data_IF_495431990997
#
_entry.id   IF_495431990997
#
_cell.length_a   1.000
_cell.length_b   1.000
_cell.length_c   1.000
_cell.angle_alpha   90.00
_cell.angle_beta   90.00
_cell.angle_gamma   90.00
#
_symmetry.space_group_name_H-M   'P 1'
#
loop_
_entity.id
_entity.type
_entity.pdbx_description
1 polymer ?
#
# COMPACT_ATOMS: atom_id res chain seq x y z
N UNK A 1 -3.64 27.89 -19.72
CA UNK A 1 -2.75 27.49 -18.18
C UNK A 1 -1.89 26.62 -18.86
N UNK A 2 -0.65 26.71 -18.62
CA UNK A 2 0.07 25.28 -19.01
C UNK A 2 0.48 24.03 -17.92
N UNK A 3 0.58 23.20 -17.74
CA UNK A 3 0.58 22.25 -16.88
C UNK A 3 1.19 22.08 -15.68
N UNK A 4 1.91 22.72 -15.26
CA UNK A 4 2.76 23.17 -14.65
C UNK A 4 2.01 23.82 -13.32
N UNK A 5 1.41 24.89 -14.09
CA UNK A 5 0.15 25.95 -13.50
C UNK A 5 -0.83 25.23 -12.88
N UNK A 6 -1.36 24.17 -13.66
CA UNK A 6 -2.70 23.50 -13.56
C UNK A 6 -2.19 22.57 -12.14
N UNK A 7 -1.30 22.27 -11.54
CA UNK A 7 -0.77 21.46 -10.92
C UNK A 7 -0.48 21.82 -9.53
N UNK A 8 0.16 23.17 -9.58
CA UNK A 8 0.42 23.94 -8.75
C UNK A 8 -1.09 24.55 -8.10
N UNK A 9 -1.75 24.73 -8.94
CA UNK A 9 -3.53 25.13 -8.74
C UNK A 9 -4.08 24.25 -8.04
N UNK A 10 -4.03 23.32 -8.70
CA UNK A 10 -5.07 21.81 -8.44
C UNK A 10 -4.67 21.25 -7.02
N UNK A 11 -3.27 21.21 -7.16
CA UNK A 11 -2.65 20.40 -6.42
C UNK A 11 -2.65 21.42 -5.03
N UNK A 12 -2.81 21.90 -4.99
CA UNK A 12 -3.64 23.29 -3.24
C UNK A 12 -4.56 22.87 -2.97
N UNK A 13 -5.86 22.07 -3.76
CA UNK A 13 -6.88 21.71 -3.41
C UNK A 13 -7.04 20.35 -2.49
N UNK A 14 -7.84 20.43 -1.24
CA UNK A 14 -8.55 18.84 -1.19
C UNK A 14 -9.11 18.62 -1.49
N UNK A 15 -9.28 17.35 -1.53
CA UNK A 15 -10.58 16.32 -2.30
C UNK A 15 -12.07 17.49 -2.11
N UNK A 16 -12.26 17.45 -0.78
CA UNK A 16 -13.33 17.82 -0.17
C UNK A 16 -13.78 19.53 -1.02
N UNK A 17 -12.47 19.63 -0.10
CA UNK A 17 -12.83 21.16 -1.05
C UNK A 17 -13.05 21.22 -2.26
N UNK A 18 -12.02 20.76 -2.85
CA UNK A 18 -12.49 20.97 -4.77
C UNK A 18 -13.95 20.16 -4.59
N UNK A 19 -13.95 19.18 -4.36
CA UNK A 19 -15.81 18.70 -4.78
C UNK A 19 -16.93 19.84 -4.18
N UNK A 20 -16.71 20.22 -3.00
CA UNK A 20 -17.99 20.71 -2.23
C UNK A 20 -17.68 22.56 -3.11
N UNK A 21 -16.61 23.39 -3.24
CA UNK A 21 -16.19 24.25 -3.45
C UNK A 21 -16.45 24.92 -4.83
N UNK A 22 -15.22 23.93 -5.90
CA UNK A 22 -15.23 23.87 -7.24
C UNK A 22 -16.35 23.39 -8.15
N UNK A 23 -16.57 21.87 -7.55
CA UNK A 23 -17.42 21.01 -8.63
C UNK A 23 -19.28 21.62 -8.04
N UNK A 24 -19.41 21.90 -6.80
CA UNK A 24 -20.29 22.34 -6.26
C UNK A 24 -21.30 21.39 -5.93
N UNK A 25 -20.57 19.67 -5.73
CA UNK A 25 -21.32 19.31 -4.88
C UNK A 25 -22.14 19.37 -3.52
N UNK A 26 -23.57 18.94 -3.53
CA UNK A 26 -24.24 18.72 -2.29
C UNK A 26 -23.36 17.64 -1.22
N UNK A 27 -23.01 17.99 -0.06
CA UNK A 27 -22.89 16.90 1.14
C UNK A 27 -23.08 15.83 1.32
N UNK A 28 -24.21 15.41 0.37
CA UNK A 28 -24.64 14.29 0.61
C UNK A 28 -23.87 13.33 -0.48
N UNK A 29 -24.06 14.21 -1.47
CA UNK A 29 -22.96 13.76 -3.25
C UNK A 29 -21.94 13.36 -2.79
N UNK A 30 -20.90 14.16 -1.79
CA UNK A 30 -19.88 14.42 -1.36
C UNK A 30 -19.28 13.27 -0.08
N UNK A 31 -20.36 13.10 0.71
CA UNK A 31 -20.16 11.36 1.33
C UNK A 31 -20.77 10.65 0.67
N UNK A 32 -22.02 10.16 -0.55
CA UNK A 32 -21.72 9.18 -1.25
C UNK A 32 -20.43 8.73 -1.75
N UNK A 33 -19.69 9.70 -2.64
CA UNK A 33 -18.50 9.79 -2.83
C UNK A 33 -17.24 9.24 -2.47
N UNK A 34 -17.68 10.09 -0.97
CA UNK A 34 -16.33 9.35 -0.01
C UNK A 34 -16.30 8.40 0.08
N UNK A 35 -17.42 7.41 0.69
CA UNK A 35 -18.02 6.03 0.80
C UNK A 35 -18.01 4.98 -0.50
N UNK A 36 -18.32 4.87 -1.42
CA UNK A 36 -18.46 4.40 -2.36
C UNK A 36 -17.53 4.54 -3.32
N UNK A 37 -16.38 5.39 -3.59
CA UNK A 37 -15.29 5.38 -4.04
C UNK A 37 -13.74 5.13 -3.23
N UNK A 38 -14.20 4.98 -2.13
CA UNK A 38 -12.80 4.80 -0.88
C UNK A 38 -12.36 6.29 -0.73
N UNK A 39 -12.35 7.44 -0.62
CA UNK A 39 -12.25 8.87 -0.79
C UNK A 39 -12.31 9.43 1.04
N UNK A 40 -13.09 8.72 1.42
CA UNK A 40 -13.33 9.15 2.66
C UNK A 40 -12.30 9.54 3.69
N UNK A 41 -11.73 8.58 3.79
CA UNK A 41 -10.00 8.71 4.71
C UNK A 41 -9.09 9.86 4.10
N UNK A 42 -9.55 9.79 2.96
CA UNK A 42 -8.98 10.97 1.62
C UNK A 42 -8.49 12.18 1.69
N UNK A 43 -10.25 12.35 1.97
CA UNK A 43 -10.77 14.08 2.00
C UNK A 43 -9.61 15.04 2.23
N UNK A 44 -8.85 14.63 3.00
CA UNK A 44 -7.91 15.53 2.83
C UNK A 44 -6.78 16.24 1.67
N UNK A 45 -6.86 15.01 1.21
CA UNK A 45 -5.29 14.73 0.23
C UNK A 45 -5.17 15.51 -0.72
N UNK A 46 -4.43 15.71 -1.61
CA UNK A 46 -4.61 16.69 -2.93
C UNK A 46 -5.31 16.06 -3.96
N UNK A 47 -6.85 16.95 -4.42
CA UNK A 47 -7.44 16.31 -5.48
C UNK A 47 -6.73 15.84 -6.80
N UNK A 48 -5.21 16.14 -7.24
CA UNK A 48 -4.33 15.69 -7.92
C UNK A 48 -4.10 14.22 -7.64
N UNK A 49 -3.97 14.04 -6.77
CA UNK A 49 -3.57 12.72 -6.08
C UNK A 49 -4.81 11.96 -6.63
N UNK A 50 -5.82 12.26 -6.11
CA UNK A 50 -6.80 11.40 -6.84
C UNK A 50 -7.13 11.11 -8.42
N UNK A 51 -6.96 12.19 -8.57
CA UNK A 51 -7.07 12.57 -10.35
C UNK A 51 -5.84 11.70 -11.09
N UNK A 52 -4.44 11.24 -10.47
CA UNK A 52 -3.59 10.00 -10.82
C UNK A 52 -4.02 9.16 -10.61
N UNK A 53 -4.97 8.81 -9.76
CA UNK A 53 -5.27 7.30 -9.20
C UNK A 53 -6.26 7.57 -10.37
N UNK A 54 -7.23 7.64 -10.09
CA UNK A 54 -8.20 7.48 -11.88
C UNK A 54 -7.54 7.34 -13.09
N UNK A 55 -6.86 8.22 -13.25
CA UNK A 55 -6.06 7.49 -14.49
C UNK A 55 -5.41 6.18 -14.86
N UNK A 56 -4.84 6.22 -14.03
CA UNK A 56 -4.25 4.83 -13.71
C UNK A 56 -4.79 3.63 -13.76
N UNK A 57 -5.94 3.86 -12.78
CA UNK A 57 -6.84 3.03 -12.46
C UNK A 57 -8.55 3.47 -13.03
N UNK A 58 -8.11 3.42 -13.99
CA UNK A 58 -9.96 3.36 -14.80
C UNK A 58 -10.49 2.51 -14.80
N UNK A 59 -12.09 2.85 -14.95
CA UNK A 59 -12.81 1.43 -14.09
C UNK A 59 -13.52 0.84 -15.09
N UNK A 60 -12.48 0.53 -16.41
CA UNK A 60 -12.32 -0.35 -17.14
C UNK A 60 -10.76 -1.15 -17.18
N UNK A 61 -10.04 -0.97 -16.32
CA UNK A 61 -8.97 -1.52 -15.82
C UNK A 61 -9.04 -3.10 -15.64
N UNK A 62 -8.19 -3.94 -16.22
CA UNK A 62 -8.14 -5.19 -16.31
C UNK A 62 -7.40 -5.51 -15.34
N UNK A 63 -7.62 -6.33 -14.02
CA UNK A 63 -5.82 -6.75 -13.33
C UNK A 63 -6.24 -7.99 -13.66
N UNK A 64 -4.86 -8.41 -13.09
CA UNK A 64 -3.75 -9.72 -13.18
C UNK A 64 -3.07 -9.94 -11.79
N UNK A 65 -2.62 -10.94 -11.21
CA UNK A 65 -2.17 -11.32 -10.04
C UNK A 65 -1.46 -12.32 -11.03
N UNK A 66 -0.01 -12.54 -10.28
CA UNK A 66 0.72 -13.26 -10.43
C UNK A 66 0.51 -15.08 -9.26
N UNK A 67 -0.05 -15.62 -10.05
CA UNK A 67 -0.18 -17.43 -9.75
C UNK A 67 1.11 -17.71 -8.23
N UNK A 68 0.53 -18.12 -7.35
CA UNK A 68 1.47 -18.14 -6.17
C UNK A 68 2.30 -17.13 -5.04
N UNK A 69 1.58 -15.96 -5.98
CA UNK A 69 2.16 -14.59 -5.42
C UNK A 69 2.64 -13.76 -6.18
N UNK A 70 2.45 -12.58 -5.55
CA UNK A 70 3.30 -11.59 -6.37
C UNK A 70 4.72 -11.19 -6.18
N UNK A 71 5.56 -11.36 -4.72
CA UNK A 71 6.18 -11.48 -4.11
C UNK A 71 7.48 -12.71 -5.38
N UNK A 72 7.05 -13.14 -5.66
CA UNK A 72 7.31 -14.45 -7.20
C UNK A 72 8.37 -13.50 -7.87
N UNK A 73 7.86 -12.34 -8.66
CA UNK A 73 8.34 -11.45 -9.30
C UNK A 73 9.69 -10.70 -8.77
N UNK A 74 9.28 -10.59 -7.30
CA UNK A 74 10.85 -9.76 -6.54
C UNK A 74 12.01 -10.47 -6.80
N UNK A 75 11.49 -11.86 -6.26
CA UNK A 75 12.20 -13.40 -5.96
C UNK A 75 13.37 -13.51 -7.56
N UNK A 76 12.32 -13.37 -8.39
CA UNK A 76 12.79 -13.67 -9.86
C UNK A 76 13.82 -12.86 -10.31
N UNK A 77 13.54 -11.34 -9.78
CA UNK A 77 14.22 -10.35 -10.50
C UNK A 77 15.78 -10.36 -9.33
N UNK A 78 15.57 -10.88 -8.05
CA UNK A 78 17.35 -11.33 -7.24
C UNK A 78 17.89 -12.16 -7.69
N UNK A 79 16.96 -12.99 -8.31
CA UNK A 79 17.79 -14.27 -8.76
C UNK A 79 18.77 -13.94 -9.89
N UNK A 80 18.09 -13.47 -11.11
CA UNK A 80 18.21 -13.15 -11.90
C UNK A 80 19.52 -11.93 -12.62
N UNK A 81 19.57 -11.11 -11.46
CA UNK A 81 21.11 -9.79 -11.06
C UNK A 81 21.90 -11.25 -10.49
N UNK A 82 21.86 -12.16 -10.10
CA UNK A 82 23.10 -12.82 -9.29
C UNK A 82 23.27 -13.79 -10.29
N UNK A 83 22.97 -14.10 -11.55
CA UNK A 83 22.90 -15.14 -12.93
C UNK A 83 23.53 -13.97 -14.06
N UNK A 84 23.51 -12.42 -13.89
CA UNK A 84 23.91 -12.18 -14.92
C UNK A 84 25.77 -12.53 -15.71
N UNK A 85 25.62 -12.70 -17.03
CA UNK A 85 26.87 -13.19 -17.21
C UNK A 85 28.29 -12.22 -17.45
N UNK A 86 29.11 -11.69 -16.75
CA UNK A 86 29.73 -10.55 -16.34
C UNK A 86 29.68 -9.75 -15.82
N UNK A 87 28.30 -9.45 -14.98
CA UNK A 87 27.55 -8.50 -13.87
C UNK A 87 28.16 -9.19 -12.53
N UNK A 88 28.71 -8.23 -11.58
CA UNK A 88 28.96 -8.62 -10.21
C UNK A 88 27.86 -8.03 -9.60
N UNK A 89 26.49 -8.84 -9.51
CA UNK A 89 25.65 -7.86 -8.79
C UNK A 89 25.49 -8.97 -7.37
N UNK A 90 25.87 -8.36 -6.39
CA UNK A 90 25.80 -9.11 -4.93
C UNK A 90 24.93 -8.32 -4.21
N UNK A 91 23.60 -9.10 -3.74
CA UNK A 91 22.81 -8.81 -2.59
C UNK A 91 23.33 -9.44 -1.26
N UNK A 92 23.37 -8.35 -0.72
CA UNK A 92 23.48 -8.59 1.23
C UNK A 92 22.21 -8.25 1.68
N UNK A 93 21.36 -9.46 2.46
CA UNK A 93 20.52 -8.96 2.87
C UNK A 93 20.90 -8.80 4.98
N UNK A 94 19.78 -8.13 5.64
CA UNK A 94 20.15 -8.15 7.02
C UNK A 94 21.51 -7.30 7.41
N UNK A 95 21.45 -6.02 6.46
CA UNK A 95 22.43 -4.87 6.36
C UNK A 95 21.62 -3.62 6.32
N UNK A 96 20.92 -3.34 7.31
CA UNK A 96 20.59 -2.16 7.30
C UNK A 96 21.55 -0.31 7.44
N UNK A 97 21.51 -0.02 6.09
CA UNK A 97 22.79 1.33 6.06
C UNK A 97 22.23 2.58 6.88
N UNK A 98 23.30 2.65 8.03
CA UNK A 98 23.09 3.77 9.05
C UNK A 98 23.75 5.11 8.32
N UNK A 99 24.62 5.10 7.55
CA UNK A 99 25.66 5.82 7.09
C UNK A 99 25.77 5.81 5.69
N UNK A 100 25.93 7.25 4.72
CA UNK A 100 26.27 7.10 3.80
C UNK A 100 27.86 8.34 3.91
N UNK A 101 29.24 8.04 3.51
CA UNK A 101 29.72 8.95 3.74
C UNK A 101 30.54 9.21 1.90
N UNK A 102 30.34 10.02 1.49
CA UNK A 102 31.25 10.43 0.18
C UNK A 102 31.99 11.88 0.30
N UNK A 103 33.24 11.09 -0.57
CA UNK A 103 34.14 11.85 -0.17
C UNK A 103 34.79 12.40 -1.42
N UNK A 104 34.32 14.24 -1.68
CA UNK A 104 34.67 14.28 -2.86
C UNK A 104 36.15 14.79 -3.40
N UNK A 105 37.14 14.09 -2.59
CA UNK A 105 38.66 14.35 -3.32
C UNK A 105 38.47 12.82 -3.96
N UNK A 106 38.14 11.72 -3.57
CA UNK A 106 38.57 10.34 -4.03
C UNK A 106 37.38 10.47 -5.03
N UNK A 107 36.08 10.91 -5.31
CA UNK A 107 34.37 10.49 -5.90
C UNK A 107 34.39 9.78 -5.48
N UNK A 108 34.42 8.95 -4.29
CA UNK A 108 33.85 7.40 -4.06
C UNK A 108 32.93 7.92 -2.97
N UNK A 109 32.31 6.58 -2.52
CA UNK A 109 30.97 6.49 -1.54
C UNK A 109 31.51 5.42 -0.82
N UNK A 110 31.39 5.46 0.63
CA UNK A 110 31.65 4.03 1.24
C UNK A 110 30.43 4.22 2.16
N UNK A 111 29.56 3.36 2.54
CA UNK A 111 28.10 2.89 3.39
C UNK A 111 28.87 2.18 4.12
N UNK A 112 27.89 2.55 6.11
CA UNK A 112 28.15 1.74 6.97
C UNK A 112 26.61 1.55 7.42
N UNK A 113 27.00 -0.27 8.17
CA UNK A 113 25.65 -0.42 8.95
C UNK A 113 25.97 -0.81 10.19
N UNK A 114 25.03 -0.48 10.77
CA UNK A 114 25.35 0.14 12.44
C UNK A 114 26.62 -0.08 13.41
N UNK A 115 27.11 0.89 12.45
CA UNK A 115 28.88 2.03 12.91
C UNK A 115 30.19 0.89 12.57
N UNK A 116 29.58 -0.43 11.22
CA UNK A 116 30.37 -0.70 10.74
C UNK A 116 30.52 -0.57 9.21
N UNK A 117 31.67 -0.75 8.73
CA UNK A 117 31.58 -0.10 7.77
C UNK A 117 31.59 -1.05 6.91
N UNK A 118 31.39 -0.86 5.49
CA UNK A 118 31.33 -2.17 4.44
C UNK A 118 31.79 -1.79 3.40
N UNK A 119 33.01 -2.87 3.38
CA UNK A 119 33.99 -3.38 2.48
C UNK A 119 33.56 -2.89 0.84
N UNK A 120 34.05 -1.31 0.59
CA UNK A 120 33.91 -1.14 -0.95
C UNK A 120 34.10 0.56 -0.72
N UNK A 121 34.22 0.95 -2.07
CA UNK A 121 34.32 2.04 -2.85
C UNK A 121 33.56 2.31 -4.08
N UNK A 122 32.56 2.93 -3.50
CA UNK A 122 31.12 3.10 -4.97
C UNK A 122 31.50 4.76 -5.37
N UNK A 123 30.76 4.44 -6.73
CA UNK A 123 31.38 5.72 -7.50
C UNK A 123 30.04 6.07 -7.44
N UNK A 124 29.09 5.51 -7.36
CA UNK A 124 27.40 6.02 -7.35
C UNK A 124 26.73 5.17 -6.11
N UNK A 125 26.02 5.83 -5.62
CA UNK A 125 24.72 5.26 -4.71
C UNK A 125 23.41 5.86 -5.04
N UNK A 126 22.34 5.00 -5.37
CA UNK A 126 21.03 5.23 -5.32
C UNK A 126 20.53 4.68 -4.08
N UNK A 127 20.03 5.42 -3.48
CA UNK A 127 19.16 5.43 -2.35
C UNK A 127 17.75 4.92 -2.51
N UNK A 128 17.85 3.91 -2.53
CA UNK A 128 15.89 2.99 -3.15
C UNK A 128 15.29 2.97 -1.83
N UNK A 129 15.01 3.32 -0.96
CA UNK A 129 14.45 3.07 0.04
C UNK A 129 13.32 4.37 0.37
N UNK A 130 12.21 4.03 1.49
CA UNK A 130 11.02 5.12 1.50
C UNK A 130 11.66 6.68 2.05
N UNK A 131 11.00 7.87 1.55
CA UNK A 131 11.32 8.69 2.42
C UNK A 131 12.20 9.04 3.39
N UNK A 132 10.98 8.55 4.00
CA UNK A 132 11.14 8.40 5.63
C UNK A 132 12.62 7.21 5.97
N UNK A 133 12.85 6.02 5.85
CA UNK A 133 13.54 5.84 5.60
C UNK A 133 15.02 6.22 5.35
N UNK A 134 14.89 6.79 4.35
CA UNK A 134 16.54 7.81 3.62
C UNK A 134 16.77 8.89 4.83
N UNK A 135 15.61 9.57 5.61
CA UNK A 135 15.54 10.63 6.74
C UNK A 135 16.69 10.35 7.66
N UNK A 136 16.54 8.52 7.95
CA UNK A 136 17.20 7.87 8.92
C UNK A 136 18.33 7.81 8.56
N UNK A 137 19.02 7.89 7.33
CA UNK A 137 20.01 8.02 6.73
C UNK A 137 21.39 9.08 7.70
N UNK A 138 22.22 8.81 7.72
CA UNK A 138 23.27 9.74 8.13
C UNK A 138 24.09 10.25 6.83
N UNK A 139 23.77 11.31 5.98
CA UNK A 139 24.54 11.60 4.96
C UNK A 139 26.05 12.60 5.52
N UNK A 140 27.29 12.20 4.55
CA UNK A 140 28.28 12.73 5.19
C UNK A 140 28.80 13.18 4.26
N UNK A 141 29.15 14.11 3.66
CA UNK A 141 28.29 15.80 3.54
C UNK A 141 27.11 15.68 3.45
N UNK A 142 26.79 16.43 4.69
CA UNK A 142 24.36 16.75 4.63
C UNK A 142 24.24 16.83 2.78
N UNK A 143 23.02 16.06 2.90
CA UNK A 143 22.35 16.30 1.71
C UNK A 143 22.38 17.77 1.05
N UNK A 144 22.93 18.28 0.34
CA UNK A 144 23.18 20.11 -0.23
C UNK A 144 21.82 20.74 -0.40
N UNK A 145 20.61 20.34 -1.08
CA UNK A 145 19.75 20.89 -1.45
C UNK A 145 18.71 20.66 -0.35
N UNK A 146 18.73 21.87 0.88
CA UNK A 146 17.40 21.81 1.58
C UNK A 146 16.02 21.50 1.64
N UNK A 147 15.57 21.67 0.10
CA UNK A 147 14.51 21.08 -0.47
C UNK A 147 14.34 19.67 -0.34
N UNK A 148 14.79 19.13 -0.98
CA UNK A 148 15.38 17.69 -0.80
C UNK A 148 15.18 17.19 0.90
N UNK A 149 15.78 17.87 1.78
CA UNK A 149 15.97 17.28 2.79
C UNK A 149 14.57 17.67 3.55
N UNK A 150 14.15 19.03 3.22
CA UNK A 150 12.50 19.18 3.73
C UNK A 150 11.89 17.98 3.21
N UNK A 151 11.63 17.56 2.01
CA UNK A 151 10.51 16.77 1.56
C UNK A 151 10.71 15.29 1.76
N UNK A 152 12.13 14.89 2.38
CA UNK A 152 12.40 13.92 2.88
C UNK A 152 11.45 13.48 4.53
N UNK A 153 11.47 14.59 5.23
CA UNK A 153 10.39 14.91 6.67
C UNK A 153 9.45 15.03 6.14
N UNK A 154 8.79 15.51 5.03
CA UNK A 154 7.26 16.33 5.21
C UNK A 154 6.44 15.73 4.16
N UNK A 155 7.18 14.75 3.37
CA UNK A 155 6.44 13.72 2.58
C UNK A 155 5.41 12.72 3.27
N UNK A 156 4.53 12.95 2.96
CA UNK A 156 2.78 12.01 3.78
C UNK A 156 3.01 10.85 2.77
N UNK A 157 2.56 10.10 4.30
CA UNK A 157 2.63 8.62 3.88
C UNK A 157 1.07 8.15 4.55
N UNK A 158 0.60 7.29 3.97
CA UNK A 158 -1.27 7.17 4.07
C UNK A 158 -0.68 5.75 5.35
N UNK A 159 -1.38 5.65 5.89
CA UNK A 159 -1.74 3.90 6.68
C UNK A 159 -2.29 3.28 5.83
N UNK A 160 -1.84 1.87 5.81
CA UNK A 160 -2.55 0.69 5.22
C UNK A 160 -2.91 -0.27 6.18
N UNK A 161 -3.85 -1.11 6.12
CA UNK A 161 -4.36 -2.06 7.09
C UNK A 161 -4.99 -3.33 6.30
N UNK A 162 -4.47 -4.34 6.17
CA UNK A 162 -5.23 -5.75 5.75
C UNK A 162 -5.59 -6.20 6.36
N UNK A 163 -6.30 -7.28 6.69
CA UNK A 163 -6.61 -8.11 7.77
C UNK A 163 -7.48 -9.08 7.09
N UNK A 164 -6.99 -10.51 6.67
CA UNK A 164 -7.19 -11.36 6.18
C UNK A 164 -7.75 -12.61 6.72
N UNK A 165 -8.92 -13.30 6.53
CA UNK A 165 -9.62 -14.77 7.12
C UNK A 165 -9.61 -15.95 6.38
N UNK A 166 -8.89 -17.18 7.37
CA UNK A 166 -8.87 -18.39 6.75
C UNK A 166 -10.51 -19.01 6.49
N UNK A 167 -10.69 -19.12 5.74
CA UNK A 167 -12.11 -20.27 5.67
C UNK A 167 -12.39 -21.79 5.40
N UNK A 168 -12.73 -22.76 6.48
CA UNK A 168 -12.96 -24.13 5.50
C UNK A 168 -13.43 -24.23 4.48
N UNK A 169 -14.54 -23.01 3.84
CA UNK A 169 -15.07 -22.99 2.70
C UNK A 169 -15.48 -21.09 2.11
N UNK A 170 -15.42 -21.74 1.05
CA UNK A 170 -16.13 -20.20 0.48
C UNK A 170 -17.34 -20.26 -0.11
N UNK A 171 -17.96 -20.13 1.95
CA UNK A 171 -19.69 -19.81 1.91
C UNK A 171 -19.75 -18.34 0.96
N UNK A 172 -19.21 -17.49 1.14
CA UNK A 172 -19.72 -16.43 0.19
C UNK A 172 -20.32 -16.78 -1.15
N UNK A 173 -19.54 -17.99 -1.94
CA UNK A 173 -20.35 -18.65 -3.44
C UNK A 173 -21.45 -18.95 -3.01
N UNK A 174 -22.34 -18.99 -2.04
CA UNK A 174 -23.68 -19.58 -1.69
C UNK A 174 -24.32 -18.29 -1.98
N UNK A 175 -24.09 -17.11 -1.54
CA UNK A 175 -25.01 -15.76 -1.85
C UNK A 175 -24.17 -14.88 -3.36
N UNK A 176 -23.81 -16.18 -4.15
CA UNK A 176 -23.58 -16.26 -5.69
C UNK A 176 -22.18 -14.75 -5.86
N UNK A 177 -21.49 -14.99 -4.88
CA UNK A 177 -20.45 -13.91 -4.58
C UNK A 177 -19.74 -14.49 -5.39
N UNK A 178 -18.49 -14.27 -6.65
CA UNK A 178 -17.60 -15.13 -7.09
C UNK A 178 -16.34 -14.40 -7.71
N UNK A 179 -16.08 -13.31 -6.74
CA UNK A 179 -14.88 -12.21 -7.07
C UNK A 179 -15.73 -10.85 -6.47
N UNK A 180 -14.47 -9.77 -6.68
CA UNK A 180 -15.00 -8.28 -6.39
C UNK A 180 -15.13 -7.84 -5.32
N UNK A 181 -16.23 -6.94 -5.11
CA UNK A 181 -15.70 -6.88 -3.11
C UNK A 181 -17.04 -6.18 -2.49
N UNK A 182 -16.95 -6.73 -1.42
CA UNK A 182 -18.30 -5.22 -0.49
C UNK A 182 -17.90 -4.02 0.29
N UNK A 183 -18.38 -2.89 0.38
CA UNK A 183 -18.37 -1.31 0.29
C UNK A 183 -19.16 -1.24 1.25
N UNK A 184 -18.99 -0.92 2.57
CA UNK A 184 -19.39 -0.62 3.91
C UNK A 184 -19.31 0.50 4.40
N UNK A 185 -19.69 1.43 5.41
CA UNK A 185 -19.10 2.55 6.46
C UNK A 185 -18.75 1.79 7.83
N UNK A 186 -19.45 0.26 8.40
CA UNK A 186 -18.62 -0.38 9.06
C UNK A 186 -16.88 -0.34 9.07
N UNK A 187 -16.29 -0.60 10.66
CA UNK A 187 -14.95 -0.24 10.44
C UNK A 187 -14.08 -1.58 9.66
N UNK A 188 -14.50 -2.57 8.48
CA UNK A 188 -14.21 -3.07 7.06
C UNK A 188 -13.81 -2.40 6.18
N UNK A 189 -14.49 -1.53 6.11
CA UNK A 189 -14.56 -0.74 4.56
C UNK A 189 -14.86 -1.63 3.70
N UNK A 190 -14.08 -2.54 3.41
CA UNK A 190 -13.97 -3.02 1.58
C UNK A 190 -13.94 -4.41 1.70
N UNK A 191 -14.42 -5.42 1.73
CA UNK A 191 -14.53 -6.72 2.41
C UNK A 191 -13.91 -7.35 0.62
N UNK A 192 -12.66 -8.05 0.03
CA UNK A 192 -12.37 -8.74 -1.38
C UNK A 192 -12.66 -10.04 -0.75
N UNK A 193 -13.17 -10.59 -2.01
CA UNK A 193 -13.96 -12.02 -2.51
C UNK A 193 -12.43 -12.05 -3.50
N UNK A 194 -11.86 -13.52 -3.22
CA UNK A 194 -10.95 -13.86 -4.22
C UNK A 194 -11.60 -15.13 -4.73
N UNK A 195 -11.17 -15.33 -6.23
CA UNK A 195 -11.71 -16.35 -6.69
C UNK A 195 -10.62 -17.12 -7.30
N UNK A 196 -9.25 -17.47 -6.47
CA UNK A 196 -7.80 -17.86 -7.31
C UNK A 196 -8.37 -19.55 -6.68
N UNK A 197 -8.11 -20.15 -7.06
CA UNK A 197 -8.13 -22.09 -7.32
C UNK A 197 -8.85 -22.34 -7.67
N UNK A 198 -10.17 -22.19 -9.42
CA UNK A 198 -10.69 -23.46 -9.67
C UNK A 198 -9.99 -24.93 -10.05
N UNK A 199 -8.70 -24.89 -10.18
CA UNK A 199 -8.10 -26.06 -10.42
C UNK A 199 -8.67 -27.27 -9.36
N UNK A 200 -8.54 -26.75 -8.38
CA UNK A 200 -9.66 -27.93 -7.28
C UNK A 200 -11.15 -27.59 -7.64
N UNK A 201 -12.21 -28.76 -7.98
CA UNK A 201 -13.38 -28.95 -7.69
C UNK A 201 -13.65 -28.93 -5.82
N UNK A 202 -12.50 -28.69 -5.36
CA UNK A 202 -12.49 -28.83 -3.78
C UNK A 202 -12.94 -27.46 -3.17
N UNK A 203 -14.22 -27.75 -2.89
CA UNK A 203 -14.54 -26.57 -1.69
C UNK A 203 -14.11 -26.62 -0.40
N UNK A 204 -12.99 -27.42 -0.26
CA UNK A 204 -12.67 -28.19 1.13
C UNK A 204 -11.04 -27.84 1.40
N UNK A 205 -10.30 -27.09 0.40
CA UNK A 205 -9.33 -27.21 0.53
C UNK A 205 -9.00 -25.39 1.28
N UNK A 206 -9.58 -25.09 2.15
CA UNK A 206 -9.89 -23.75 2.29
C UNK A 206 -9.40 -22.46 1.67
N UNK A 207 -10.62 -21.36 1.92
CA UNK A 207 -10.78 -20.22 1.33
C UNK A 207 -9.88 -18.86 1.79
N UNK A 208 -9.85 -17.93 1.18
CA UNK A 208 -8.81 -16.61 1.77
C UNK A 208 -9.96 -15.59 1.36
N UNK A 209 -10.04 -14.57 2.43
CA UNK A 209 -11.28 -13.51 2.28
C UNK A 209 -10.02 -12.51 3.00
N UNK A 210 -10.17 -11.48 1.63
CA UNK A 210 -9.77 -9.81 2.44
C UNK A 210 -10.50 -9.33 3.20
N UNK A 211 -10.97 -9.54 4.27
CA UNK A 211 -12.19 -9.33 5.39
C UNK A 211 -11.82 -8.18 5.43
N UNK A 212 -11.04 -7.15 5.15
CA UNK A 212 -10.57 -5.30 5.85
C UNK A 212 -9.80 -5.39 4.70
N UNK A 213 -9.54 -3.83 3.92
CA UNK A 213 -8.84 -3.10 3.48
C UNK A 213 -9.31 -1.58 3.62
N UNK A 214 -8.23 -1.16 4.00
CA UNK A 214 -8.57 0.27 4.98
C UNK A 214 -7.39 0.72 4.34
N UNK A 215 -7.65 2.07 4.30
CA UNK A 215 -6.33 3.64 4.13
C UNK A 215 -6.39 4.60 4.91
N UNK A 216 -5.54 4.67 5.09
CA UNK A 216 -5.65 6.38 5.89
C UNK A 216 -6.10 6.19 7.73
N UNK A 217 -6.86 7.21 7.44
CA UNK A 217 -7.14 7.45 8.76
C UNK A 217 -8.49 5.80 9.35
N UNK A 218 -8.51 5.31 8.21
CA UNK A 218 -9.71 4.21 8.23
C UNK A 218 -8.93 3.00 8.69
N UNK A 219 -7.57 3.01 8.54
CA UNK A 219 -6.58 2.02 8.62
C UNK A 219 -6.00 2.36 10.30
N UNK A 220 -6.05 3.46 10.86
CA UNK A 220 -5.48 3.83 11.81
C UNK A 220 -6.41 3.25 13.22
N UNK A 221 -7.87 3.12 12.92
CA UNK A 221 -8.73 1.91 13.75
C UNK A 221 -7.76 0.73 14.56
N UNK A 222 -7.37 0.30 13.28
CA UNK A 222 -6.67 -1.22 13.49
C UNK A 222 -5.52 -1.18 14.27
N UNK A 223 -4.64 0.30 14.00
CA UNK A 223 -3.45 0.44 15.09
C UNK A 223 -3.53 0.70 16.47
N UNK A 224 -4.38 0.78 17.25
CA UNK A 224 -4.65 0.46 18.23
C UNK A 224 -5.47 -0.45 19.18
N UNK A 225 -5.33 -1.59 18.36
CA UNK A 225 -5.86 -3.24 18.47
C UNK A 225 -4.96 -4.01 18.92
N UNK A 226 -5.10 -5.19 19.30
CA UNK A 226 -4.49 -5.82 19.02
C UNK A 226 -5.37 -7.48 18.20
N UNK A 227 -4.22 -7.91 17.39
CA UNK A 227 -4.47 -8.84 16.18
C UNK A 227 -6.06 -9.69 16.51
N UNK A 228 -5.76 -10.30 17.77
CA UNK A 228 -7.14 -10.75 17.86
C UNK A 228 -8.74 -9.93 18.05
N UNK A 229 -8.40 -8.90 18.46
CA UNK A 229 -9.36 -7.94 18.53
C UNK A 229 -9.72 -7.48 17.22
N UNK A 230 -8.99 -6.98 16.19
CA UNK A 230 -8.99 -6.54 14.81
C UNK A 230 -9.60 -7.69 13.91
N UNK A 231 -9.17 -9.06 14.25
CA UNK A 231 -9.73 -9.75 13.34
C UNK A 231 -11.12 -10.29 13.97
N UNK A 232 -11.35 -10.16 15.16
CA UNK A 232 -12.72 -10.34 15.84
C UNK A 232 -13.63 -9.77 15.19
N UNK A 233 -13.61 -7.95 15.41
CA UNK A 233 -14.11 -7.18 14.74
C UNK A 233 -14.46 -7.41 13.63
N UNK A 234 -13.36 -7.93 12.62
CA UNK A 234 -13.92 -7.77 11.36
C UNK A 234 -14.79 -8.80 10.75
N UNK A 235 -14.89 -9.98 11.46
CA UNK A 235 -15.40 -11.36 11.44
C UNK A 235 -17.03 -10.76 12.29
N UNK A 236 -17.18 -9.84 13.02
CA UNK A 236 -18.26 -9.38 13.67
C UNK A 236 -19.28 -8.71 12.64
N UNK A 237 -18.46 -7.83 11.90
CA UNK A 237 -18.56 -6.96 10.54
C UNK A 237 -19.54 -7.76 9.22
N UNK A 238 -18.24 -8.94 9.02
CA UNK A 238 -18.65 -9.73 8.29
C UNK A 238 -19.78 -10.71 8.53
N UNK A 239 -20.21 -11.09 9.67
CA UNK A 239 -21.40 -11.32 10.31
C UNK A 239 -22.97 -10.08 9.83
N UNK A 240 -22.69 -9.13 10.07
CA UNK A 240 -23.68 -7.96 9.80
C UNK A 240 -23.82 -7.82 8.06
N UNK A 241 -22.50 -7.54 7.18
CA UNK A 241 -22.98 -7.99 5.74
C UNK A 241 -23.55 -8.42 5.41
N UNK A 242 -23.32 -9.90 5.62
CA UNK A 242 -23.53 -11.23 4.92
C UNK A 242 -24.86 -12.25 5.79
N UNK A 243 -25.73 -11.21 6.62
CA UNK A 243 -26.26 -11.54 7.38
C UNK A 243 -26.68 -13.39 7.68
N UNK A 244 -25.44 -13.87 7.98
CA UNK A 244 -24.95 -15.20 7.94
C UNK A 244 -24.62 -15.36 9.41
N UNK A 245 -25.34 -16.01 9.88
CA UNK A 245 -25.36 -16.56 11.66
C UNK A 245 -23.93 -17.60 11.46
N UNK A 246 -23.59 -18.49 10.33
CA UNK A 246 -22.48 -19.60 9.99
C UNK A 246 -21.14 -18.78 9.84
N UNK A 247 -20.92 -17.75 9.74
CA UNK A 247 -19.76 -17.48 8.78
C UNK A 247 -18.34 -17.46 10.30
N UNK A 248 -18.66 -17.52 11.37
CA UNK A 248 -17.98 -17.89 12.45
C UNK A 248 -17.30 -19.70 12.51
N UNK A 249 -18.58 -20.73 12.26
CA UNK A 249 -18.22 -21.94 11.90
C UNK A 249 -17.70 -22.28 10.96
N UNK A 250 -17.31 -21.61 9.76
CA UNK A 250 -16.26 -21.50 8.33
C UNK A 250 -15.01 -20.94 9.14
N UNK A 251 -14.70 -20.63 9.99
CA UNK A 251 -13.43 -19.46 10.13
C UNK A 251 -12.33 -20.51 10.72
N UNK A 252 -11.21 -20.62 9.83
CA UNK A 252 -10.44 -21.84 10.69
C UNK A 252 -8.81 -21.50 11.34
N UNK A 253 -8.97 -20.23 11.76
CA UNK A 253 -7.74 -19.24 12.76
C UNK A 253 -7.59 -17.84 12.54
#
# INVERSE_FOLDING_TARGET
MDDATRLRMYGAYSVQFYLMEVANLSRGAVDFIGLMLNLEADMYASIVEIARDFKLLPANANFSHIDGGNDLLINALAKACQTVPGGRCSLYLNRPITSVLYSSSSHTGTLESNGVTIPGNFTDIVVATTARAANAIDFRPRIKFITKYQALRQLNYDCASKIAHSFSVRWWEKQVITGGHSITDLPVRFVYYYNFNTTSNRTEDGALMLSSYTWSQDALLWSGMRDNQSCRLALDNLNVIHAASEVYSYATG
#
